data_IF_265386434189
#
_entry.id   IF_265386434189
#
_cell.length_a   1.000
_cell.length_b   1.000
_cell.length_c   1.000
_cell.angle_alpha   90.00
_cell.angle_beta   90.00
_cell.angle_gamma   90.00
#
_symmetry.space_group_name_H-M   'P 1'
#
loop_
_entity.id
_entity.type
_entity.pdbx_description
1 polymer ?
#
# COMPACT_ATOMS: atom_id res chain seq x y z
N UNK A 1 21.59 17.25 -12.04
CA UNK A 1 20.85 16.20 -12.29
C UNK A 1 19.08 16.89 -12.53
N UNK A 2 18.38 17.05 -13.38
CA UNK A 2 16.96 17.37 -13.02
C UNK A 2 15.97 16.73 -12.91
N UNK A 3 15.26 16.87 -11.45
CA UNK A 3 14.34 16.72 -10.75
C UNK A 3 12.78 16.25 -11.41
N UNK A 4 13.09 14.65 -12.25
CA UNK A 4 12.24 14.67 -12.93
C UNK A 4 10.89 14.28 -12.31
N UNK A 5 10.16 14.73 -12.18
CA UNK A 5 8.90 14.87 -11.18
C UNK A 5 7.71 14.28 -11.76
N UNK A 6 7.89 12.79 -11.19
CA UNK A 6 6.45 11.95 -11.71
C UNK A 6 5.18 12.20 -11.02
N UNK A 7 4.67 13.11 -12.22
CA UNK A 7 3.40 13.55 -11.73
C UNK A 7 1.87 12.54 -11.66
N UNK A 8 2.45 11.89 -12.55
CA UNK A 8 1.45 10.84 -13.14
C UNK A 8 1.25 9.25 -12.28
N UNK A 9 0.04 8.98 -11.65
CA UNK A 9 0.17 7.76 -11.49
C UNK A 9 -0.03 6.57 -12.58
N UNK A 10 0.21 5.28 -12.28
CA UNK A 10 0.17 3.71 -13.26
C UNK A 10 -0.92 3.69 -13.23
N UNK A 11 -1.39 3.56 -14.26
CA UNK A 11 -2.60 2.93 -15.23
C UNK A 11 -3.10 2.20 -14.45
N UNK A 12 -2.78 1.29 -14.36
CA UNK A 12 -3.07 0.07 -13.48
C UNK A 12 -3.63 0.49 -12.21
N UNK A 13 -2.85 1.32 -11.16
CA UNK A 13 -3.54 2.20 -10.35
C UNK A 13 -4.52 2.98 -10.45
N UNK A 14 -4.41 3.80 -11.57
CA UNK A 14 -5.62 4.55 -11.63
C UNK A 14 -6.77 4.26 -11.98
N UNK A 15 -6.85 2.89 -12.76
CA UNK A 15 -8.04 2.26 -12.69
C UNK A 15 -8.56 1.30 -11.76
N UNK A 16 -8.16 1.31 -10.17
CA UNK A 16 -8.64 1.03 -9.20
C UNK A 16 -8.83 1.93 -8.48
N UNK A 17 -8.72 3.24 -8.35
CA UNK A 17 -9.02 4.31 -7.62
C UNK A 17 -10.41 4.56 -7.98
N UNK A 18 -11.47 4.79 -6.88
CA UNK A 18 -12.64 4.71 -6.69
C UNK A 18 -12.81 6.16 -7.12
N UNK A 19 -14.27 6.06 -7.42
CA UNK A 19 -14.73 7.52 -8.13
C UNK A 19 -14.25 8.83 -6.66
N UNK A 20 -13.81 9.52 -7.00
CA UNK A 20 -13.67 10.43 -5.78
C UNK A 20 -14.98 11.18 -5.76
N UNK A 21 -14.90 11.32 -4.08
CA UNK A 21 -16.41 11.98 -3.86
C UNK A 21 -16.09 13.23 -2.65
N UNK A 22 -16.94 14.01 -2.51
CA UNK A 22 -16.87 15.20 -1.45
C UNK A 22 -17.24 14.39 -0.37
N UNK A 23 -16.34 15.23 0.21
CA UNK A 23 -15.86 14.31 1.99
C UNK A 23 -17.10 15.10 2.82
N UNK A 24 -17.59 14.69 3.69
CA UNK A 24 -18.61 15.34 5.25
C UNK A 24 -17.21 16.77 5.51
N UNK A 25 -18.16 17.56 6.03
CA UNK A 25 -17.35 18.83 6.12
C UNK A 25 -17.57 18.76 7.89
N UNK A 26 -16.56 19.03 8.54
CA UNK A 26 -16.61 19.26 10.17
C UNK A 26 -16.46 21.06 10.37
N UNK A 27 -17.30 21.58 11.36
CA UNK A 27 -17.24 23.05 11.44
C UNK A 27 -17.46 23.48 12.80
N UNK A 28 -17.72 24.24 13.33
CA UNK A 28 -18.00 24.86 14.26
C UNK A 28 -19.13 26.03 14.67
N UNK A 29 -20.02 25.61 14.91
CA UNK A 29 -21.35 26.65 15.33
C UNK A 29 -21.91 26.55 16.93
N UNK A 30 -21.68 27.76 17.44
CA UNK A 30 -21.69 28.24 18.64
C UNK A 30 -21.27 27.56 19.70
N UNK A 31 -20.14 26.73 19.83
CA UNK A 31 -19.63 25.70 20.56
C UNK A 31 -19.84 24.29 19.71
N UNK A 32 -20.98 24.17 19.07
CA UNK A 32 -21.19 22.95 19.00
C UNK A 32 -20.35 22.60 17.41
N UNK A 33 -20.20 20.94 17.42
CA UNK A 33 -19.40 20.23 16.28
C UNK A 33 -20.88 20.41 15.33
N UNK A 34 -20.58 20.37 13.95
CA UNK A 34 -21.54 20.51 13.11
C UNK A 34 -20.86 19.32 11.61
N UNK A 35 -21.36 18.58 11.55
CA UNK A 35 -21.02 17.38 10.30
C UNK A 35 -22.13 18.02 9.08
N UNK A 36 -21.15 18.28 8.03
CA UNK A 36 -22.40 18.57 6.81
C UNK A 36 -22.41 17.44 5.85
N UNK A 37 -22.83 16.29 5.30
CA UNK A 37 -23.02 15.57 4.80
C UNK A 37 -22.82 16.28 3.05
N UNK A 38 -22.18 15.64 1.93
CA UNK A 38 -22.12 16.30 0.67
C UNK A 38 -24.26 15.92 0.11
N UNK A 39 -24.89 15.73 0.37
CA UNK A 39 -26.51 15.54 0.67
C UNK A 39 -26.86 16.85 0.67
N UNK A 40 -26.25 17.45 2.42
CA UNK A 40 -26.61 18.78 2.66
C UNK A 40 -27.34 18.17 4.17
N UNK A 41 -27.47 16.89 4.22
CA UNK A 41 -28.03 16.91 5.66
C UNK A 41 -26.76 17.17 6.93
N UNK A 42 -27.50 17.75 8.23
CA UNK A 42 -26.71 18.46 8.88
C UNK A 42 -26.84 17.17 10.25
N UNK A 43 -25.70 16.67 10.93
CA UNK A 43 -25.61 16.74 12.57
C UNK A 43 -24.60 17.17 13.04
N UNK A 44 -25.17 17.42 14.11
CA UNK A 44 -24.74 18.52 15.44
C UNK A 44 -24.45 17.38 16.54
N UNK A 45 -23.11 17.63 17.02
CA UNK A 45 -22.58 16.74 18.30
C UNK A 45 -21.64 17.86 19.31
N UNK A 46 -21.95 17.25 20.41
CA UNK A 46 -21.21 17.78 21.63
C UNK A 46 -19.44 17.45 21.90
N UNK A 47 -19.30 16.32 21.35
CA UNK A 47 -18.01 15.87 21.52
C UNK A 47 -17.26 15.30 19.90
N UNK A 48 -15.88 15.43 19.84
CA UNK A 48 -15.35 15.05 18.89
C UNK A 48 -15.38 13.68 19.02
N UNK A 49 -15.63 12.97 20.17
CA UNK A 49 -15.92 11.03 19.98
C UNK A 49 -17.17 10.79 19.43
N UNK A 50 -18.43 11.50 19.39
CA UNK A 50 -19.53 11.39 18.76
C UNK A 50 -19.51 11.69 17.22
N UNK A 51 -18.92 12.75 17.11
CA UNK A 51 -18.23 12.81 15.52
C UNK A 51 -17.92 11.85 14.72
N UNK A 52 -16.70 11.25 15.87
CA UNK A 52 -16.15 10.04 15.38
C UNK A 52 -16.77 8.72 14.98
N UNK A 53 -17.83 8.50 16.43
CA UNK A 53 -19.01 7.27 15.91
C UNK A 53 -19.88 7.87 14.73
N UNK A 54 -20.46 8.84 14.55
CA UNK A 54 -21.33 9.69 13.09
C UNK A 54 -20.17 9.03 12.13
N UNK A 55 -19.13 9.91 11.55
CA UNK A 55 -18.35 9.33 10.46
C UNK A 55 -18.16 7.99 10.74
N UNK A 56 -17.40 7.22 11.83
CA UNK A 56 -16.86 5.73 10.94
C UNK A 56 -17.82 4.41 11.02
N UNK A 57 -19.00 4.73 11.81
CA UNK A 57 -19.82 3.42 11.82
C UNK A 57 -21.26 4.00 11.87
N UNK A 58 -22.37 5.22 11.99
CA UNK A 58 -23.44 5.60 11.48
C UNK A 58 -23.72 5.90 9.80
N UNK A 59 -22.52 6.81 9.47
CA UNK A 59 -22.79 7.28 8.06
C UNK A 59 -21.19 7.24 7.67
N UNK A 60 -20.53 6.18 7.29
CA UNK A 60 -19.36 5.95 6.83
C UNK A 60 -18.78 6.81 5.80
N UNK A 61 -18.17 7.78 5.82
CA UNK A 61 -17.90 9.01 4.79
C UNK A 61 -16.54 9.92 5.16
N UNK A 62 -15.53 10.18 4.15
CA UNK A 62 -14.21 11.09 4.64
C UNK A 62 -15.00 11.90 4.96
N UNK A 63 -13.60 12.91 5.56
CA UNK A 63 -14.00 14.22 6.56
C UNK A 63 -13.21 15.05 6.17
N UNK A 64 -13.33 16.31 6.09
CA UNK A 64 -12.66 17.51 6.41
C UNK A 64 -12.91 18.45 7.40
N UNK A 65 -11.89 18.54 8.04
CA UNK A 65 -12.11 19.69 8.93
C UNK A 65 -11.37 21.17 9.02
N UNK A 66 -12.62 21.61 8.95
CA UNK A 66 -12.16 22.91 9.19
C UNK A 66 -11.66 23.80 10.36
N UNK A 67 -10.89 24.42 9.38
CA UNK A 67 -9.08 25.35 10.65
C UNK A 67 -9.70 26.06 12.05
N UNK A 68 -11.12 26.46 11.92
CA UNK A 68 -11.69 26.62 13.38
C UNK A 68 -11.97 25.67 14.28
N UNK A 69 -12.15 24.72 14.03
CA UNK A 69 -12.48 23.31 14.69
C UNK A 69 -11.09 23.19 15.66
N UNK A 70 -10.12 23.30 14.58
CA UNK A 70 -8.44 22.57 15.21
C UNK A 70 -8.34 24.67 15.89
N UNK A 71 -8.68 25.48 15.75
CA UNK A 71 -8.31 26.71 16.79
C UNK A 71 -9.08 26.28 17.76
N UNK A 72 -10.32 25.75 18.59
CA UNK A 72 -11.04 25.41 18.84
C UNK A 72 -10.41 23.74 19.88
N UNK A 73 -10.01 22.99 19.36
CA UNK A 73 -9.54 21.62 20.16
C UNK A 73 -8.01 21.88 20.53
N UNK A 74 -7.49 22.29 19.50
CA UNK A 74 -5.55 21.77 19.63
C UNK A 74 -4.93 23.39 20.03
N UNK A 75 -3.93 22.71 20.83
CA UNK A 75 -2.94 23.91 21.26
C UNK A 75 -1.86 24.39 20.08
N UNK A 76 -1.89 23.31 19.29
CA UNK A 76 -0.54 23.76 18.14
C UNK A 76 -1.33 23.62 16.97
N UNK A 77 -1.71 24.25 15.56
CA UNK A 77 -1.93 24.33 14.38
C UNK A 77 -1.54 23.28 13.73
N UNK A 78 -1.68 21.99 13.73
CA UNK A 78 -1.47 20.51 12.98
C UNK A 78 -2.65 20.50 12.10
N UNK A 79 -2.39 20.17 11.14
CA UNK A 79 -3.28 19.92 9.84
C UNK A 79 -3.37 18.60 9.65
N UNK A 80 -4.04 17.70 9.81
CA UNK A 80 -4.34 16.40 9.32
C UNK A 80 -5.31 15.54 10.36
N UNK A 81 -5.31 15.86 11.84
CA UNK A 81 -6.23 15.21 12.86
C UNK A 81 -5.80 16.04 14.48
N UNK A 82 -6.67 15.77 15.09
CA UNK A 82 -7.71 16.35 16.50
C UNK A 82 -7.62 14.68 17.70
N UNK A 83 -6.34 14.92 18.25
CA UNK A 83 -5.81 14.09 19.22
C UNK A 83 -7.25 13.98 20.51
N UNK A 84 -8.02 13.38 21.26
CA UNK A 84 -9.14 13.20 22.39
C UNK A 84 -9.15 12.02 23.25
N UNK A 85 -9.35 12.19 24.09
CA UNK A 85 -9.86 11.32 25.27
C UNK A 85 -11.21 10.59 24.72
N UNK A 86 -11.03 9.12 25.01
CA UNK A 86 -11.98 8.62 24.69
C UNK A 86 -12.98 7.61 26.21
N UNK A 87 -11.78 8.00 27.18
CA UNK A 87 -11.95 7.53 28.57
C UNK A 87 -10.11 7.90 29.01
N UNK A 88 -10.33 7.86 30.63
CA UNK A 88 -9.46 7.82 31.55
C UNK A 88 -7.99 7.22 30.40
N UNK A 89 -8.40 5.99 29.98
CA UNK A 89 -6.92 5.09 29.76
C UNK A 89 -6.71 4.96 27.96
N UNK A 90 -7.88 5.69 27.26
CA UNK A 90 -7.68 6.04 25.83
C UNK A 90 -7.91 7.32 25.40
N UNK A 91 -6.96 7.39 24.45
CA UNK A 91 -7.18 8.49 23.46
C UNK A 91 -7.44 7.88 22.12
N UNK A 92 -8.17 8.69 21.23
CA UNK A 92 -8.23 8.58 19.97
C UNK A 92 -7.73 10.00 18.80
N UNK A 93 -7.85 9.43 17.74
CA UNK A 93 -7.99 10.40 16.48
C UNK A 93 -8.75 10.72 15.68
N UNK A 94 -9.40 11.97 15.59
CA UNK A 94 -9.99 12.09 14.20
C UNK A 94 -9.36 12.78 13.25
N UNK A 95 -9.29 11.98 12.29
CA UNK A 95 -8.13 12.63 11.18
C UNK A 95 -9.12 13.72 10.09
N UNK A 96 -8.69 14.35 9.75
CA UNK A 96 -9.26 14.89 8.58
C UNK A 96 -8.59 14.25 7.16
N UNK A 97 -9.53 13.88 6.15
CA UNK A 97 -8.71 12.88 5.03
C UNK A 97 -10.04 13.38 3.94
N UNK A 98 -9.54 13.49 2.93
CA UNK A 98 -10.56 13.45 1.75
C UNK A 98 -9.66 12.80 0.80
N UNK A 99 -10.83 12.39 -0.42
CA UNK A 99 -10.29 11.32 -1.89
C UNK A 99 -8.94 12.14 -1.99
N UNK A 100 -9.21 13.49 -2.19
CA UNK A 100 -7.53 14.58 -3.13
C UNK A 100 -6.82 14.14 -2.52
N UNK A 101 -7.04 14.39 -0.17
CA UNK A 101 -5.63 13.58 0.30
C UNK A 101 -5.14 12.90 -0.19
N UNK A 102 -5.52 11.42 -0.51
CA UNK A 102 -5.28 10.09 -0.33
C UNK A 102 -4.90 10.14 -2.02
N UNK A 103 -5.15 10.79 -2.82
CA UNK A 103 -4.25 11.17 -3.84
C UNK A 103 -3.12 11.99 -3.95
N UNK A 104 -3.02 12.65 -4.17
CA UNK A 104 -1.96 13.11 -3.53
C UNK A 104 -0.88 12.63 -2.41
N UNK A 105 -1.32 11.73 -1.62
CA UNK A 105 -0.04 10.99 -0.94
C UNK A 105 0.29 10.12 -1.99
N UNK A 106 -0.43 9.67 -2.81
CA UNK A 106 -0.01 8.24 -3.99
C UNK A 106 0.88 8.99 -4.57
N UNK A 107 0.51 10.20 -5.25
CA UNK A 107 1.60 10.80 -6.03
C UNK A 107 3.03 11.25 -5.42
N UNK A 108 3.13 11.79 -4.27
CA UNK A 108 4.05 11.55 -3.29
C UNK A 108 4.54 10.39 -3.10
N UNK A 109 4.29 9.35 -2.60
CA UNK A 109 4.84 7.87 -2.21
C UNK A 109 5.53 7.23 -3.85
N UNK A 110 4.57 7.79 -5.11
CA UNK A 110 5.60 7.34 -6.55
C UNK A 110 6.43 7.86 -6.52
N UNK A 111 6.47 9.23 -6.29
CA UNK A 111 7.89 9.89 -6.51
C UNK A 111 9.01 9.40 -5.26
N UNK A 112 8.69 9.40 -4.14
CA UNK A 112 9.31 8.62 -2.81
C UNK A 112 9.71 7.72 -3.57
N UNK A 113 9.10 6.51 -3.92
CA UNK A 113 9.76 4.78 -4.80
C UNK A 113 10.45 5.47 -5.73
N UNK A 114 10.46 6.22 -6.43
CA UNK A 114 11.33 6.73 -7.60
C UNK A 114 12.81 7.57 -7.38
N UNK A 115 12.53 8.06 -6.44
CA UNK A 115 13.94 8.54 -5.30
C UNK A 115 14.88 7.44 -5.17
N UNK A 116 14.22 6.64 -4.15
CA UNK A 116 14.53 4.90 -3.64
C UNK A 116 15.15 4.14 -4.84
N UNK A 117 14.46 4.39 -6.20
CA UNK A 117 15.39 3.56 -6.91
C UNK A 117 16.58 4.06 -7.92
N UNK A 118 16.37 5.54 -8.04
CA UNK A 118 17.68 6.20 -8.19
C UNK A 118 18.80 6.47 -7.13
N UNK A 119 18.54 6.06 -6.30
CA UNK A 119 19.51 5.84 -5.30
C UNK A 119 20.09 4.37 -4.85
N UNK A 120 19.01 3.19 -5.31
CA UNK A 120 19.49 1.86 -5.03
C UNK A 120 20.39 1.58 -6.13
N UNK A 121 20.11 2.91 -7.49
CA UNK A 121 20.81 2.50 -9.36
C UNK A 121 22.56 3.10 -9.00
N UNK A 122 22.25 4.49 -8.33
CA UNK A 122 23.59 4.92 -7.93
C UNK A 122 24.85 4.03 -7.74
N UNK A 123 24.17 2.68 -6.21
CA UNK A 123 24.73 2.25 -5.68
C UNK A 123 24.19 1.01 -4.88
N UNK A 124 24.23 -0.07 -6.16
CA UNK A 124 23.36 -1.10 -5.77
C UNK A 124 23.63 -2.60 -5.23
N UNK A 125 25.05 -2.46 -4.92
CA UNK A 125 25.47 -2.82 -3.64
C UNK A 125 25.38 -2.47 -1.83
N UNK A 126 24.75 -1.42 -1.82
CA UNK A 126 24.00 -0.67 -0.88
C UNK A 126 22.92 -1.47 -0.11
N UNK A 127 23.57 -1.78 1.26
CA UNK A 127 21.71 -2.87 1.58
C UNK A 127 20.65 -1.78 2.37
N UNK A 128 20.83 -0.47 2.54
CA UNK A 128 20.09 0.78 2.83
C UNK A 128 19.24 0.88 1.81
N UNK A 129 19.96 1.54 0.64
CA UNK A 129 19.47 1.62 -0.47
C UNK A 129 18.57 0.77 -1.23
N UNK A 130 18.96 -0.48 -1.09
CA UNK A 130 18.42 -1.80 -1.51
C UNK A 130 17.27 -2.52 -0.94
N UNK A 131 17.63 -1.73 0.46
CA UNK A 131 16.00 -1.82 1.42
C UNK A 131 15.05 -1.11 0.73
N UNK A 132 15.26 0.39 0.63
CA UNK A 132 14.30 1.41 0.75
C UNK A 132 13.49 1.34 -1.01
N UNK A 133 14.33 0.91 -1.86
CA UNK A 133 13.79 0.29 -2.98
C UNK A 133 12.86 -0.39 -3.62
N UNK A 134 13.64 -1.50 -2.48
CA UNK A 134 12.06 -2.76 -2.32
C UNK A 134 11.16 -1.89 -1.33
N UNK A 135 11.14 -1.68 -0.39
CA UNK A 135 10.58 -1.40 0.74
C UNK A 135 8.65 -0.48 -0.07
N UNK A 136 9.66 0.64 -0.79
CA UNK A 136 8.80 1.51 -1.47
C UNK A 136 7.96 1.09 -2.48
N UNK A 137 8.58 -0.14 -3.35
CA UNK A 137 8.27 -0.56 -4.86
C UNK A 137 7.10 -0.54 -5.04
N UNK A 138 6.70 0.11 -6.39
CA UNK A 138 4.59 0.25 -6.24
C UNK A 138 4.36 -1.28 -6.67
N UNK A 139 5.31 -2.46 -7.44
CA UNK A 139 5.38 -3.82 -7.49
C UNK A 139 4.54 -3.82 -6.17
N UNK A 140 4.92 -4.12 -4.94
CA UNK A 140 4.50 -4.06 -3.74
C UNK A 140 3.37 -3.37 -3.33
N UNK A 141 2.47 -2.05 -3.77
CA UNK A 141 1.48 -1.37 -3.22
C UNK A 141 0.08 -2.34 -2.81
N UNK A 142 -0.26 -2.34 -1.99
CA UNK A 142 -1.40 -2.95 -1.61
C UNK A 142 -2.66 -2.10 -1.29
N UNK A 143 -3.91 -2.26 -1.52
CA UNK A 143 -5.10 -1.08 -1.03
C UNK A 143 -5.39 -1.97 0.37
N UNK A 144 -5.75 -1.31 1.31
CA UNK A 144 -6.78 -2.17 2.74
C UNK A 144 -8.18 -0.85 2.52
N UNK A 145 -8.63 -1.49 3.36
CA UNK A 145 -10.24 -0.90 3.27
C UNK A 145 -11.64 -1.07 2.37
N UNK A 146 -12.49 -0.94 2.69
CA UNK A 146 -13.92 -1.30 1.92
C UNK A 146 -14.41 0.46 1.42
N UNK A 147 -14.61 0.74 0.44
CA UNK A 147 -15.37 2.09 0.49
C UNK A 147 -16.40 2.50 1.19
N UNK A 148 -16.15 3.87 1.97
CA UNK A 148 -14.97 5.02 1.51
C UNK A 148 -13.77 5.56 1.88
N UNK A 149 -13.01 4.12 3.03
CA UNK A 149 -12.35 3.77 3.63
C UNK A 149 -10.86 3.82 3.07
N UNK A 150 -10.66 3.56 1.51
CA UNK A 150 -9.95 2.74 1.04
C UNK A 150 -8.67 3.54 1.44
N UNK A 151 -7.61 2.91 1.36
CA UNK A 151 -6.09 3.24 1.82
C UNK A 151 -5.14 2.46 1.21
N UNK A 152 -4.19 2.95 0.40
CA UNK A 152 -3.07 2.37 -0.22
C UNK A 152 -1.68 2.48 1.08
N UNK A 153 -1.45 1.17 1.12
CA UNK A 153 -0.19 1.27 1.60
C UNK A 153 1.05 1.04 0.83
N UNK A 154 2.06 1.86 0.56
CA UNK A 154 3.04 2.16 -0.21
C UNK A 154 4.31 1.81 0.39
N UNK A 155 4.15 1.64 1.71
CA UNK A 155 5.62 1.29 2.31
C UNK A 155 5.71 0.49 3.25
N UNK A 156 6.88 -0.03 3.66
CA UNK A 156 6.88 -1.21 4.85
C UNK A 156 6.47 -2.80 4.32
N UNK A 157 6.82 -3.15 2.96
CA UNK A 157 6.64 -4.55 2.38
C UNK A 157 7.98 -5.01 2.58
N UNK A 158 8.75 -4.95 3.09
CA UNK A 158 10.17 -5.36 3.63
C UNK A 158 9.96 -6.21 5.09
N UNK A 159 8.56 -5.92 5.61
CA UNK A 159 8.38 -6.28 7.03
C UNK A 159 7.41 -7.53 6.85
N UNK A 160 7.14 -7.78 5.36
CA UNK A 160 6.34 -8.64 4.88
C UNK A 160 7.08 -9.77 4.11
N UNK A 161 8.42 -9.36 3.87
CA UNK A 161 8.81 -10.22 2.83
C UNK A 161 9.45 -11.75 3.96
N UNK A 162 9.05 -12.47 3.76
CA UNK A 162 9.22 -13.90 4.15
C UNK A 162 10.84 -14.25 4.49
N UNK A 163 11.52 -14.66 5.87
CA UNK A 163 12.70 -14.41 5.93
C UNK A 163 12.70 -16.11 6.68
N UNK A 164 13.84 -17.16 6.14
CA UNK A 164 14.01 -18.47 6.52
C UNK A 164 15.83 -17.93 6.85
N UNK A 165 15.96 -18.76 7.85
CA UNK A 165 17.68 -19.14 8.31
C UNK A 165 17.92 -20.57 8.12
N UNK A 166 18.57 -21.17 7.21
CA UNK A 166 18.86 -22.46 7.79
C UNK A 166 20.49 -22.94 7.60
N UNK A 167 21.13 -23.86 7.88
CA UNK A 167 22.26 -24.05 8.16
C UNK A 167 22.35 -25.35 6.87
N UNK A 168 23.24 -24.99 5.86
CA UNK A 168 23.54 -25.84 4.45
C UNK A 168 25.28 -26.36 5.08
N UNK A 169 25.48 -27.26 4.75
CA UNK A 169 26.57 -27.66 4.69
C UNK A 169 27.89 -26.90 5.85
N UNK A 170 27.32 -26.59 7.34
CA UNK A 170 27.96 -25.89 8.23
C UNK A 170 27.99 -24.59 7.85
N UNK A 171 27.22 -23.80 6.67
CA UNK A 171 27.26 -22.17 6.46
C UNK A 171 25.83 -22.24 6.74
N UNK A 172 25.71 -20.77 7.59
CA UNK A 172 24.16 -20.06 7.62
C UNK A 172 23.76 -19.84 6.04
N UNK A 173 22.67 -19.93 5.62
CA UNK A 173 21.96 -19.53 4.65
C UNK A 173 20.72 -18.62 4.69
N UNK A 174 20.67 -17.14 4.54
CA UNK A 174 19.57 -16.49 4.42
C UNK A 174 18.56 -16.74 3.41
N UNK A 175 17.41 -16.91 3.13
CA UNK A 175 16.50 -16.77 2.16
C UNK A 175 15.21 -15.87 2.57
N UNK A 176 15.18 -15.37 1.08
CA UNK A 176 13.69 -14.44 1.12
C UNK A 176 13.16 -14.87 0.60
N UNK A 177 11.45 -14.89 0.77
CA UNK A 177 10.61 -14.49 -0.28
C UNK A 177 9.55 -13.55 -0.34
N UNK A 178 9.39 -13.55 -1.52
CA UNK A 178 7.95 -12.47 -1.39
C UNK A 178 7.28 -12.54 -3.29
N UNK A 179 6.33 -11.80 -3.11
CA UNK A 179 5.90 -11.18 -4.63
C UNK A 179 5.22 -10.19 -4.90
N UNK A 180 4.84 -9.92 -6.17
CA UNK A 180 3.84 -8.89 -6.36
C UNK A 180 2.60 -8.83 -5.98
N UNK A 181 1.31 -8.00 -6.34
CA UNK A 181 0.42 -7.78 -5.62
C UNK A 181 -0.30 -8.18 -7.02
N UNK A 182 -1.13 -9.11 -6.96
CA UNK A 182 -2.01 -9.19 -8.32
C UNK A 182 -2.74 -9.01 -8.66
N UNK A 183 -2.98 -8.60 -9.85
CA UNK A 183 -3.98 -7.98 -10.82
C UNK A 183 -5.66 -8.44 -11.03
N UNK A 184 -6.35 -8.10 -10.36
CA UNK A 184 -7.48 -9.56 -10.08
C UNK A 184 -8.11 -10.00 -11.42
N UNK A 185 -8.12 -10.88 -11.28
CA UNK A 185 -9.52 -11.61 -12.71
C UNK A 185 -10.20 -12.52 -11.75
N UNK A 186 -11.57 -12.08 -12.45
CA UNK A 186 -13.14 -13.06 -12.41
C UNK A 186 -13.70 -12.66 -10.82
N UNK A 187 -13.73 -13.14 -9.83
CA UNK A 187 -14.60 -13.00 -8.61
C UNK A 187 -14.45 -11.84 -7.73
N UNK A 188 -14.94 -10.97 -8.24
CA UNK A 188 -15.71 -9.82 -6.94
C UNK A 188 -15.22 -8.93 -6.36
N UNK A 189 -15.01 -7.92 -6.96
CA UNK A 189 -14.53 -6.62 -6.10
C UNK A 189 -13.21 -6.17 -5.69
N UNK A 190 -12.29 -6.93 -4.73
CA UNK A 190 -11.52 -6.71 -4.15
C UNK A 190 -10.00 -7.02 -4.79
N UNK A 191 -9.38 -6.07 -5.27
CA UNK A 191 -8.14 -6.09 -6.22
C UNK A 191 -6.74 -5.32 -4.88
N UNK A 192 -5.60 -6.02 -5.43
CA UNK A 192 -4.31 -5.76 -4.67
C UNK A 192 -4.38 -5.52 -3.21
N UNK A 193 -5.34 -6.80 -2.48
CA UNK A 193 -4.77 -6.42 -1.02
C UNK A 193 -4.28 -7.29 -0.01
N UNK A 194 -3.26 -8.54 -1.20
CA UNK A 194 -2.41 -9.13 -0.70
C UNK A 194 -1.46 -9.27 -1.58
N UNK A 195 0.00 -9.89 -1.05
CA UNK A 195 1.02 -10.30 -1.94
C UNK A 195 1.42 -11.49 -2.37
N UNK A 196 1.24 -12.28 -3.38
CA UNK A 196 1.43 -14.25 -3.65
C UNK A 196 2.62 -14.12 -4.07
N UNK A 197 3.28 -15.20 -3.39
CA UNK A 197 4.45 -16.13 -3.91
C UNK A 197 4.55 -15.69 -5.36
N UNK A 198 5.87 -14.66 -5.77
CA UNK A 198 6.23 -15.03 -6.66
C UNK A 198 7.91 -15.44 -6.75
N UNK A 199 7.84 -17.09 -7.04
CA UNK A 199 9.28 -17.48 -7.07
C UNK A 199 10.40 -17.00 -7.93
N UNK A 200 10.29 -16.26 -8.76
CA UNK A 200 10.82 -15.46 -9.87
C UNK A 200 11.80 -14.56 -8.50
N UNK A 201 11.38 -13.89 -7.40
CA UNK A 201 11.88 -13.25 -6.69
C UNK A 201 12.75 -14.00 -5.45
N UNK A 202 12.79 -15.05 -5.27
CA UNK A 202 13.27 -16.18 -4.59
C UNK A 202 15.03 -15.69 -4.74
N UNK A 203 15.47 -15.54 -3.44
CA UNK A 203 16.83 -15.29 -3.06
C UNK A 203 17.48 -15.97 -1.98
N UNK A 204 18.84 -16.33 -1.96
CA UNK A 204 19.80 -17.20 -0.79
C UNK A 204 21.18 -16.34 -0.94
N UNK A 205 21.84 -15.93 0.12
CA UNK A 205 22.80 -15.38 0.45
C UNK A 205 23.30 -15.61 1.43
N UNK A 206 24.21 -15.56 2.21
CA UNK A 206 25.08 -15.92 3.32
C UNK A 206 24.82 -14.84 4.32
N UNK A 207 24.14 -13.52 3.85
CA UNK A 207 24.10 -12.73 5.12
C UNK A 207 22.48 -11.97 4.56
N UNK A 208 22.10 -11.73 5.93
CA UNK A 208 20.69 -10.64 5.30
C UNK A 208 20.78 -9.27 4.42
N UNK A 209 21.72 -8.71 4.31
CA UNK A 209 22.18 -7.53 3.82
C UNK A 209 22.60 -8.14 2.59
N UNK A 210 23.02 -9.19 2.19
CA UNK A 210 23.24 -9.49 0.75
C UNK A 210 22.12 -10.16 0.06
N UNK A 211 21.00 -10.76 1.06
CA UNK A 211 19.70 -11.32 0.54
C UNK A 211 19.28 -10.34 -0.11
N UNK A 212 18.67 -9.27 0.60
CA UNK A 212 18.28 -7.98 0.40
C UNK A 212 18.64 -7.17 -0.86
N UNK A 213 20.10 -7.17 -1.23
CA UNK A 213 20.83 -6.58 -2.30
C UNK A 213 20.54 -7.32 -3.38
N UNK A 214 20.17 -8.87 -3.12
CA UNK A 214 19.78 -10.02 -4.39
C UNK A 214 18.67 -9.74 -4.50
N UNK A 215 17.67 -9.79 -3.41
CA UNK A 215 16.17 -9.60 -4.02
C UNK A 215 16.14 -7.66 -4.63
N UNK A 216 16.70 -6.94 -4.72
CA UNK A 216 16.69 -5.93 -5.04
C UNK A 216 16.75 -5.60 -6.49
N UNK A 217 18.17 -6.77 -6.86
CA UNK A 217 18.33 -7.15 -8.32
C UNK A 217 17.20 -7.80 -9.11
N UNK A 218 16.61 -8.52 -8.29
CA UNK A 218 15.70 -9.21 -8.73
C UNK A 218 13.95 -8.60 -9.30
N UNK A 219 13.75 -7.25 -8.31
CA UNK A 219 12.63 -6.78 -8.33
C UNK A 219 12.91 -5.78 -9.40
N UNK A 220 14.23 -4.90 -9.60
CA UNK A 220 13.92 -4.40 -10.78
C UNK A 220 14.46 -4.99 -12.16
N UNK A 221 15.16 -6.43 -11.89
CA UNK A 221 15.05 -7.05 -13.26
C UNK A 221 13.68 -7.34 -13.90
N UNK A 222 12.75 -7.80 -13.41
CA UNK A 222 11.20 -8.13 -13.68
C UNK A 222 10.37 -6.81 -13.10
N UNK A 223 10.28 -5.90 -12.65
CA UNK A 223 9.67 -4.57 -12.71
C UNK A 223 10.04 -3.42 -12.81
N UNK A 224 9.23 -2.23 -13.52
CA UNK A 224 9.95 -1.07 -13.28
C UNK A 224 9.37 -0.34 -12.44
N UNK A 225 10.01 0.82 -12.89
CA UNK A 225 9.80 2.03 -11.70
C UNK A 225 8.27 2.27 -11.74
N UNK A 226 7.31 1.81 -12.33
CA UNK A 226 5.79 2.17 -11.49
C UNK A 226 5.14 1.06 -11.09
N UNK A 227 6.17 -0.25 -11.23
CA UNK A 227 5.63 -1.37 -10.53
C UNK A 227 4.62 -2.51 -11.68
N UNK A 228 4.79 -2.13 -13.08
CA UNK A 228 4.65 -2.90 -14.21
C UNK A 228 5.52 -3.71 -14.35
N UNK A 229 5.14 -5.07 -14.31
CA UNK A 229 6.10 -6.50 -15.03
C UNK A 229 6.70 -6.09 -16.33
N UNK A 230 8.19 -6.09 -16.65
CA UNK A 230 8.42 -5.72 -17.77
C UNK A 230 8.34 -7.06 -18.44
N UNK A 231 8.01 -7.27 -19.77
CA UNK A 231 7.95 -8.02 -21.11
C UNK A 231 8.83 -8.98 -21.07
N UNK A 232 8.84 -10.34 -21.33
CA UNK A 232 9.71 -11.24 -21.85
C UNK A 232 11.13 -11.57 -21.05
N UNK A 233 11.35 -11.10 -19.85
CA UNK A 233 12.56 -11.44 -18.95
C UNK A 233 12.51 -12.66 -18.98
N UNK A 234 13.86 -13.13 -19.15
CA UNK A 234 14.45 -14.23 -19.03
C UNK A 234 14.46 -14.80 -18.12
N UNK A 235 14.30 -15.97 -17.20
CA UNK A 235 14.17 -16.50 -16.07
C UNK A 235 14.41 -18.16 -16.36
N UNK A 236 14.83 -18.52 -15.61
CA UNK A 236 14.67 -20.23 -15.02
C UNK A 236 13.60 -20.13 -13.79
N UNK A 237 12.73 -21.81 -14.67
CA UNK A 237 11.58 -22.40 -13.87
C UNK A 237 12.49 -23.01 -12.63
N UNK A 238 12.02 -22.93 -11.36
CA UNK A 238 12.62 -24.05 -10.62
C UNK A 238 11.74 -25.25 -10.87
N UNK A 239 12.43 -26.53 -10.56
CA UNK A 239 11.71 -27.64 -11.16
C UNK A 239 10.66 -28.21 -10.56
N UNK A 240 10.36 -27.48 -9.21
CA UNK A 240 8.68 -27.48 -8.78
C UNK A 240 7.88 -26.56 -9.72
N UNK A 241 8.05 -25.94 -10.47
CA UNK A 241 7.21 -24.73 -11.11
C UNK A 241 6.89 -25.82 -12.21
N UNK A 242 7.60 -26.10 -12.83
CA UNK A 242 7.76 -27.26 -13.83
C UNK A 242 7.22 -28.01 -14.10
N UNK A 243 6.94 -29.42 -12.81
CA UNK A 243 6.10 -29.73 -12.18
C UNK A 243 4.52 -29.74 -12.24
N UNK A 244 4.52 -28.50 -11.61
CA UNK A 244 2.95 -27.82 -11.61
C UNK A 244 2.83 -27.81 -12.39
N UNK A 245 3.43 -26.79 -13.75
CA UNK A 245 2.52 -26.62 -15.20
C UNK A 245 2.19 -28.04 -15.95
N UNK A 246 3.08 -29.04 -15.52
CA UNK A 246 3.18 -30.14 -16.17
C UNK A 246 1.09 -31.06 -15.45
N UNK A 247 1.39 -31.16 -14.09
CA UNK A 247 0.06 -31.44 -13.41
C UNK A 247 -1.27 -30.73 -14.12
N UNK A 248 -1.06 -29.12 -13.69
CA UNK A 248 -2.05 -28.55 -14.62
C UNK A 248 -2.56 -28.51 -15.66
N UNK A 249 -1.64 -28.83 -17.06
CA UNK A 249 -2.07 -29.29 -18.11
C UNK A 249 -2.72 -30.52 -17.95
N UNK A 250 -2.00 -31.45 -17.40
CA UNK A 250 -2.60 -32.87 -17.32
C UNK A 250 -4.41 -32.18 -16.71
N UNK A 251 -4.67 -32.02 -15.51
CA UNK A 251 -5.89 -31.75 -15.26
C UNK A 251 -6.77 -30.83 -16.48
N UNK A 252 -6.18 -30.14 -16.90
CA UNK A 252 -7.27 -29.03 -17.80
C UNK A 252 -7.44 -30.14 -18.88
N UNK A 253 -6.45 -31.42 -19.60
CA UNK A 253 -7.08 -32.30 -20.37
C UNK A 253 -7.71 -33.20 -20.25
N UNK A 254 -7.87 -33.50 -19.14
CA UNK A 254 -9.20 -34.48 -18.33
C UNK A 254 -10.49 -33.85 -18.10
N UNK A 255 -10.68 -32.65 -17.59
CA UNK A 255 -12.16 -31.47 -17.56
C UNK A 255 -11.94 -31.27 -18.97
N UNK A 256 -11.22 -31.32 -19.92
CA UNK A 256 -11.28 -31.42 -21.33
C UNK A 256 -12.39 -32.36 -21.75
N UNK A 257 -11.78 -33.67 -21.67
CA UNK A 257 -12.49 -34.46 -22.02
C UNK A 257 -13.67 -35.53 -21.23
N UNK A 258 -13.91 -35.04 -20.01
CA UNK A 258 -15.06 -35.12 -19.04
C UNK A 258 -16.56 -34.28 -19.51
N UNK A 259 -15.94 -33.18 -20.59
CA UNK A 259 -17.39 -32.46 -21.08
C UNK A 259 -17.50 -32.67 -22.40
#
# INVERSE_FOLDING_TARGET
>A
MQSTELKQLPDWLLEQLPQMTEPAILSLRDTKLVVTYPDRTETIHDSLKDVQHQIHQVKPTDLQILPEVYQYFGEDKENGGLFFKTSKHLSSRLSSSTDQNKFEHLQSALQTAFENEQAYLANPTDFLTAYHFIDTHPAFWTVTGDLPSWYWNTWGHCQNVYHGVYEDDGKLVIYLETGSHLNKVEDGGKLYQEHYHDYRLDVWADTFEQAFIKLAAMVYKFFDHQGVERPDVPHIKPTWVLELDKRIAELKQWKDEEL
#
